data_IF_025065286156
#
_entry.id   IF_025065286156
#
_cell.length_a   1.000
_cell.length_b   1.000
_cell.length_c   1.000
_cell.angle_alpha   90.00
_cell.angle_beta   90.00
_cell.angle_gamma   90.00
#
_symmetry.space_group_name_H-M   'P 1'
#
loop_
_entity.id
_entity.type
_entity.pdbx_description
1 polymer ?
#
# COMPACT_ATOMS: atom_id res chain seq x y z
N UNK A 1 30.54 -20.76 -2.11
CA UNK A 1 30.11 -19.29 -1.49
C UNK A 1 29.15 -19.72 -0.01
N UNK A 2 29.45 -19.44 0.71
CA UNK A 2 28.35 -19.45 2.12
C UNK A 2 28.11 -18.06 1.77
N UNK A 3 26.96 -17.93 1.33
CA UNK A 3 26.47 -16.50 1.22
C UNK A 3 25.88 -16.34 2.42
N UNK A 4 26.16 -15.34 3.33
CA UNK A 4 25.74 -15.26 4.90
C UNK A 4 24.91 -13.82 4.63
N UNK A 5 23.45 -14.32 5.43
CA UNK A 5 22.58 -13.44 5.45
C UNK A 5 23.38 -12.20 6.02
N UNK A 6 23.16 -11.20 6.18
CA UNK A 6 23.48 -9.50 6.50
C UNK A 6 22.64 -9.26 7.71
N UNK A 7 22.98 -9.41 9.03
CA UNK A 7 22.63 -8.72 10.34
C UNK A 7 22.83 -7.39 10.56
N UNK A 8 21.92 -6.78 10.71
CA UNK A 8 21.47 -5.16 11.19
C UNK A 8 20.62 -5.39 12.74
N UNK A 9 21.65 -4.46 13.23
CA UNK A 9 21.06 -4.31 14.45
C UNK A 9 20.43 -3.42 14.81
N UNK A 10 19.40 -2.81 15.70
CA UNK A 10 18.60 -1.15 15.65
C UNK A 10 18.58 -1.62 17.36
N UNK A 11 19.22 -1.10 18.25
CA UNK A 11 19.70 -1.44 19.50
C UNK A 11 18.45 -0.05 20.36
N UNK A 12 18.59 1.29 19.75
CA UNK A 12 17.35 2.29 19.80
C UNK A 12 15.69 1.64 19.86
N UNK A 13 15.63 0.39 18.93
CA UNK A 13 14.20 0.28 19.30
C UNK A 13 13.93 -1.18 19.18
N UNK A 14 15.09 -1.86 19.58
CA UNK A 14 15.14 -3.50 20.25
C UNK A 14 15.25 -4.60 19.15
N UNK A 15 15.61 -4.04 17.97
CA UNK A 15 15.35 -5.06 16.93
C UNK A 15 16.18 -5.41 16.13
N UNK A 16 16.46 -6.65 15.79
CA UNK A 16 17.43 -7.23 14.89
C UNK A 16 16.84 -7.70 13.17
N UNK A 17 16.90 -7.16 12.33
CA UNK A 17 16.54 -7.18 10.80
C UNK A 17 18.09 -8.22 10.19
N UNK A 18 17.53 -9.65 9.77
CA UNK A 18 18.42 -10.23 8.85
C UNK A 18 17.82 -10.10 7.74
N UNK A 19 19.21 -9.64 6.44
CA UNK A 19 18.54 -9.14 4.88
C UNK A 19 19.45 -10.20 3.76
N UNK A 20 18.56 -10.57 2.95
CA UNK A 20 19.65 -10.84 1.73
C UNK A 20 19.17 -11.19 0.41
N UNK A 21 19.68 -11.10 -0.79
CA UNK A 21 19.61 -10.90 -1.70
C UNK A 21 19.45 -12.39 -2.16
N UNK A 22 18.76 -13.84 -2.51
CA UNK A 22 19.29 -14.78 -3.24
C UNK A 22 20.03 -14.51 -5.04
N UNK A 23 20.43 -15.80 -5.10
CA UNK A 23 21.04 -15.53 -6.28
C UNK A 23 20.02 -15.25 -7.65
N UNK A 24 18.89 -16.39 -7.65
CA UNK A 24 17.82 -15.37 -8.51
C UNK A 24 16.97 -14.09 -8.07
N UNK A 25 17.45 -13.24 -7.36
CA UNK A 25 17.17 -11.94 -7.10
C UNK A 25 16.15 -11.91 -5.63
N UNK A 26 15.77 -12.44 -5.38
CA UNK A 26 14.72 -12.79 -4.56
C UNK A 26 15.26 -11.61 -3.08
N UNK A 27 14.55 -10.63 -2.40
CA UNK A 27 14.78 -10.06 -1.46
C UNK A 27 13.63 -10.50 -0.27
N UNK A 28 15.01 -11.10 0.70
CA UNK A 28 14.31 -11.89 1.74
C UNK A 28 14.94 -10.62 3.14
N UNK A 29 13.89 -10.98 4.06
CA UNK A 29 13.88 -10.15 5.47
C UNK A 29 13.59 -10.79 6.03
N UNK A 30 14.21 -11.21 7.36
CA UNK A 30 13.50 -12.07 8.59
C UNK A 30 14.15 -11.22 9.89
N UNK A 31 13.04 -11.33 10.82
CA UNK A 31 13.08 -10.13 11.87
C UNK A 31 12.78 -11.16 12.88
N UNK A 32 13.51 -12.21 13.91
CA UNK A 32 13.83 -13.21 14.69
C UNK A 32 12.98 -12.76 15.76
N UNK A 33 12.06 -13.25 16.51
CA UNK A 33 11.58 -12.56 17.92
C UNK A 33 10.68 -13.99 18.61
N UNK A 34 11.93 -13.74 19.72
CA UNK A 34 12.65 -15.64 20.20
C UNK A 34 11.57 -15.34 21.23
N UNK A 35 11.19 -16.26 21.22
CA UNK A 35 10.12 -16.79 22.60
C UNK A 35 8.67 -16.16 22.05
N UNK A 36 8.52 -15.89 20.99
CA UNK A 36 7.14 -15.50 20.02
C UNK A 36 6.65 -17.08 19.93
N UNK A 37 5.03 -17.10 20.16
CA UNK A 37 4.74 -18.26 19.78
C UNK A 37 3.95 -18.38 18.30
N UNK A 38 3.60 -16.74 17.93
CA UNK A 38 3.03 -16.16 16.66
C UNK A 38 4.21 -16.41 15.69
N UNK A 39 3.79 -16.65 14.39
CA UNK A 39 5.05 -16.50 13.09
C UNK A 39 3.86 -16.15 12.20
N UNK A 40 4.47 -15.27 11.30
CA UNK A 40 4.23 -14.55 10.38
C UNK A 40 4.65 -14.55 8.93
N UNK A 41 4.38 -14.83 7.86
CA UNK A 41 5.20 -14.41 6.26
C UNK A 41 4.56 -14.14 5.75
N UNK A 42 5.08 -12.90 4.42
CA UNK A 42 4.55 -12.41 3.38
C UNK A 42 4.98 -12.57 2.64
N UNK A 43 4.72 -13.20 1.33
CA UNK A 43 5.43 -13.24 -0.10
C UNK A 43 4.73 -11.81 -0.79
N UNK A 44 5.36 -11.12 -1.28
CA UNK A 44 4.76 -9.93 -2.32
C UNK A 44 5.58 -9.74 -3.38
N UNK A 45 4.60 -9.45 -4.52
CA UNK A 45 5.09 -9.42 -5.82
C UNK A 45 5.13 -8.25 -5.40
N UNK A 46 6.33 -7.23 -6.41
CA UNK A 46 6.23 -5.98 -6.93
C UNK A 46 5.09 -5.36 -8.29
N UNK A 47 3.98 -5.91 -7.81
CA UNK A 47 2.99 -5.85 -8.72
C UNK A 47 1.35 -5.80 -8.43
N UNK A 48 1.16 -4.32 -8.72
CA UNK A 48 -0.40 -4.48 -8.42
C UNK A 48 -1.23 -3.65 -9.45
N UNK A 49 -2.29 -2.94 -9.45
CA UNK A 49 -3.41 -2.71 -10.02
C UNK A 49 -3.26 -1.38 -10.83
N UNK A 50 -2.21 -1.01 -10.57
CA UNK A 50 -1.75 0.04 -11.87
C UNK A 50 -1.11 -0.21 -12.67
N UNK A 51 -0.28 -1.25 -12.72
CA UNK A 51 1.00 -2.07 -13.41
C UNK A 51 0.21 -2.92 -14.97
N UNK A 52 -0.36 -2.26 -15.58
CA UNK A 52 -0.98 -2.58 -16.45
C UNK A 52 -0.20 -2.84 -18.10
N UNK A 53 0.71 -1.91 -18.43
CA UNK A 53 1.02 -1.95 -19.73
C UNK A 53 2.78 -2.08 -19.14
N UNK A 54 3.54 -3.33 -19.90
CA UNK A 54 4.44 -3.53 -19.76
C UNK A 54 5.34 -3.76 -20.83
N UNK A 55 6.94 -4.47 -20.94
CA UNK A 55 7.09 -5.22 -21.94
C UNK A 55 7.45 -6.30 -21.81
N UNK A 56 6.88 -7.00 -22.45
CA UNK A 56 7.10 -8.93 -22.06
C UNK A 56 7.96 -9.61 -23.22
N UNK A 57 9.11 -10.02 -23.12
CA UNK A 57 9.66 -10.65 -24.89
C UNK A 57 10.03 -9.52 -25.84
N UNK A 58 10.16 -8.26 -25.60
CA UNK A 58 10.14 -7.43 -26.16
C UNK A 58 8.68 -7.25 -27.40
N UNK A 59 7.60 -7.35 -26.81
CA UNK A 59 6.24 -6.98 -26.98
C UNK A 59 5.57 -6.10 -26.00
N UNK A 60 4.63 -4.65 -26.58
CA UNK A 60 3.97 -4.05 -25.54
C UNK A 60 3.18 -5.15 -25.23
N UNK A 61 2.66 -4.97 -24.12
CA UNK A 61 1.55 -5.71 -23.15
C UNK A 61 0.37 -4.42 -22.55
N UNK A 62 -1.04 -5.01 -23.06
CA UNK A 62 -1.47 -3.65 -22.18
C UNK A 62 -2.65 -4.67 -21.53
N UNK A 63 -3.01 -4.68 -20.58
CA UNK A 63 -3.49 -5.92 -19.92
C UNK A 63 -5.19 -5.14 -19.12
N UNK A 64 -6.41 -5.66 -19.24
CA UNK A 64 -7.76 -4.81 -18.19
C UNK A 64 -7.19 -5.05 -17.23
N UNK A 65 -8.22 -3.45 -16.47
CA UNK A 65 -8.04 -3.18 -15.53
C UNK A 65 -8.84 -4.10 -14.48
N UNK A 66 -7.73 -4.49 -13.34
CA UNK A 66 -8.50 -5.63 -12.54
C UNK A 66 -7.23 -7.04 -12.59
N UNK A 67 -6.97 -6.80 -13.42
CA UNK A 67 -6.19 -8.50 -13.64
C UNK A 67 -5.28 -8.31 -12.43
N UNK A 68 -4.58 -7.70 -12.13
CA UNK A 68 -3.38 -8.05 -10.88
C UNK A 68 -4.06 -8.76 -9.68
N UNK A 69 -5.39 -7.72 -9.20
CA UNK A 69 -6.23 -8.36 -8.77
C UNK A 69 -6.83 -10.20 -8.62
N UNK A 70 -7.55 -9.82 -10.03
CA UNK A 70 -8.12 -11.45 -10.52
C UNK A 70 -6.69 -12.67 -10.47
N UNK A 71 -5.49 -12.10 -10.23
CA UNK A 71 -4.36 -13.24 -10.47
C UNK A 71 -4.08 -13.46 -9.04
N UNK A 72 -4.47 -12.24 -8.12
CA UNK A 72 -4.24 -12.98 -6.62
C UNK A 72 -5.11 -13.65 -6.46
N UNK A 73 -6.62 -13.84 -6.98
CA UNK A 73 -7.42 -14.62 -6.33
C UNK A 73 -7.36 -16.08 -6.79
N UNK A 74 -6.78 -16.41 -8.41
CA UNK A 74 -6.34 -17.48 -9.35
C UNK A 74 -5.26 -18.02 -8.62
N UNK A 75 -4.18 -17.62 -7.85
CA UNK A 75 -2.96 -18.22 -7.22
C UNK A 75 -3.31 -18.94 -6.12
N UNK A 76 -4.28 -18.99 -5.39
CA UNK A 76 -5.10 -20.18 -4.79
C UNK A 76 -5.26 -21.47 -5.29
N UNK A 77 -6.23 -21.18 -6.63
CA UNK A 77 -5.98 -22.66 -7.27
C UNK A 77 -5.24 -23.65 -7.66
N UNK A 78 -5.67 -24.93 -7.29
CA UNK A 78 -4.31 -26.21 -7.47
C UNK A 78 -4.75 -26.95 -8.60
N UNK A 79 -3.92 -27.58 -9.17
CA UNK A 79 -4.24 -28.72 -9.93
C UNK A 79 -5.20 -29.80 -9.58
N UNK A 80 -5.19 -29.87 -8.63
CA UNK A 80 -6.25 -31.19 -8.04
C UNK A 80 -7.57 -30.70 -7.65
N UNK A 81 -7.91 -29.44 -8.09
CA UNK A 81 -9.29 -28.61 -7.60
C UNK A 81 -9.29 -28.25 -6.07
N UNK A 82 -8.15 -28.47 -5.30
CA UNK A 82 -8.14 -27.70 -3.71
C UNK A 82 -7.79 -26.58 -4.12
N UNK A 83 -8.02 -25.64 -2.81
CA UNK A 83 -7.33 -24.64 -2.73
C UNK A 83 -6.14 -24.52 -1.80
N UNK A 84 -5.11 -23.12 -2.07
CA UNK A 84 -3.68 -23.30 -1.37
C UNK A 84 -4.36 -22.53 0.28
N UNK A 85 -5.57 -21.64 0.33
CA UNK A 85 -5.93 -21.69 1.66
C UNK A 85 -6.59 -22.74 2.27
N UNK A 86 -6.97 -23.53 1.52
CA UNK A 86 -7.66 -25.12 2.57
C UNK A 86 -6.33 -25.93 3.20
N UNK A 87 -5.42 -25.70 2.44
CA UNK A 87 -4.16 -26.78 2.67
C UNK A 87 -3.67 -25.69 4.24
N UNK A 88 -3.56 -24.51 3.76
CA UNK A 88 -2.75 -24.05 4.67
C UNK A 88 -3.61 -23.68 6.06
N UNK A 89 -4.76 -23.46 6.21
CA UNK A 89 -5.83 -23.40 7.23
C UNK A 89 -5.91 -25.06 7.97
N UNK A 90 -5.67 -26.27 6.87
CA UNK A 90 -5.75 -27.63 7.86
C UNK A 90 -4.71 -27.68 8.49
N UNK A 91 -3.29 -27.05 8.08
CA UNK A 91 -2.25 -26.78 9.08
C UNK A 91 -2.11 -25.85 10.20
N UNK A 92 -3.24 -25.06 10.17
CA UNK A 92 -3.47 -24.25 11.39
C UNK A 92 -3.21 -23.01 10.83
N UNK A 93 -2.85 -22.73 9.79
CA UNK A 93 -2.36 -21.23 9.56
C UNK A 93 -3.12 -20.35 9.21
N UNK A 94 -3.19 -19.42 9.41
CA UNK A 94 -4.80 -18.02 9.15
C UNK A 94 -4.19 -17.20 7.51
N UNK A 95 -4.05 -17.72 6.09
CA UNK A 95 -3.94 -17.13 4.84
C UNK A 95 -4.53 -16.33 4.59
N UNK A 96 -4.18 -15.19 3.78
CA UNK A 96 -5.00 -14.09 3.43
C UNK A 96 -3.52 -13.53 2.29
N UNK A 97 -4.63 -12.55 1.51
CA UNK A 97 -3.69 -12.14 0.23
C UNK A 97 -4.52 -10.73 0.41
N UNK A 98 -3.98 -9.55 -0.53
CA UNK A 98 -4.51 -8.18 -1.08
C UNK A 98 -3.24 -7.86 -1.94
N UNK A 99 -4.41 -7.17 -2.47
CA UNK A 99 -3.68 -5.91 -3.90
C UNK A 99 -4.05 -5.08 -3.85
N UNK A 100 -2.99 -3.99 -3.98
CA UNK A 100 -2.79 -2.60 -3.92
C UNK A 100 -2.89 -2.08 -5.30
N UNK A 101 -2.15 -0.97 -5.51
CA UNK A 101 -1.98 -0.38 -6.68
C UNK A 101 -0.59 -0.54 -7.36
N UNK A 102 0.44 -1.20 -6.66
CA UNK A 102 1.69 -1.37 -6.89
C UNK A 102 2.33 -2.60 -5.99
N UNK A 103 1.36 -3.31 -5.36
CA UNK A 103 1.75 -4.06 -4.70
C UNK A 103 1.03 -5.45 -4.70
N UNK A 104 1.22 -6.68 -5.48
CA UNK A 104 0.45 -7.84 -4.51
C UNK A 104 1.09 -9.05 -3.42
N UNK A 105 0.25 -8.86 -2.31
CA UNK A 105 0.95 -9.81 -1.56
C UNK A 105 -0.15 -11.01 -0.83
N UNK A 106 0.76 -11.86 -0.82
CA UNK A 106 0.47 -13.53 0.34
C UNK A 106 0.73 -13.51 0.96
N UNK A 107 -0.09 -13.80 2.37
CA UNK A 107 0.61 -14.11 3.42
C UNK A 107 -0.35 -14.99 4.44
N UNK A 108 0.42 -15.71 5.46
CA UNK A 108 -0.38 -16.30 6.65
C UNK A 108 0.38 -16.10 7.74
N UNK A 109 -0.41 -16.08 9.16
CA UNK A 109 -0.17 -16.22 10.64
C UNK A 109 -0.70 -17.76 11.28
N UNK A 110 1.06 -18.01 11.63
CA UNK A 110 0.64 -19.45 12.49
C UNK A 110 1.00 -19.54 13.90
N UNK A 111 1.28 -20.33 14.47
CA UNK A 111 1.64 -20.76 15.83
C UNK A 111 2.33 -21.90 15.65
N UNK A 112 1.91 -22.93 14.65
CA UNK A 112 2.51 -24.08 14.55
C UNK A 112 2.69 -24.71 13.22
N UNK A 113 3.36 -25.71 12.55
CA UNK A 113 3.60 -26.05 11.39
C UNK A 113 4.21 -24.70 10.00
N UNK A 114 5.25 -23.56 10.90
CA UNK A 114 5.37 -22.87 10.21
C UNK A 114 6.18 -22.88 9.23
N UNK A 115 7.36 -24.01 9.22
CA UNK A 115 8.19 -24.24 8.05
C UNK A 115 7.58 -25.09 6.46
N UNK A 116 6.54 -26.03 7.01
CA UNK A 116 5.44 -26.76 6.13
C UNK A 116 4.48 -25.44 5.47
N UNK A 117 3.70 -24.64 6.08
CA UNK A 117 3.16 -23.32 5.77
C UNK A 117 4.11 -22.61 4.59
N UNK A 118 5.31 -22.49 5.05
CA UNK A 118 6.50 -21.53 4.52
C UNK A 118 6.37 -22.16 2.88
N UNK A 119 6.51 -23.33 2.83
CA UNK A 119 7.09 -23.70 1.47
C UNK A 119 5.95 -23.72 0.88
N UNK A 120 4.34 -24.57 1.69
CA UNK A 120 3.37 -23.97 0.40
C UNK A 120 2.96 -22.76 0.26
N UNK A 121 3.42 -21.87 1.13
CA UNK A 121 3.52 -20.52 0.68
C UNK A 121 4.27 -20.32 -0.41
N UNK A 122 5.53 -20.78 -0.58
CA UNK A 122 6.40 -20.30 -1.49
C UNK A 122 5.85 -20.83 -2.77
N UNK A 123 5.67 -22.41 -3.42
CA UNK A 123 5.23 -23.23 -4.15
C UNK A 123 3.74 -22.53 -4.50
N UNK A 124 2.94 -22.59 -3.94
CA UNK A 124 1.86 -22.26 -4.90
C UNK A 124 1.90 -20.47 -5.81
N UNK A 125 2.32 -19.50 -4.94
CA UNK A 125 3.12 -18.46 -5.76
C UNK A 125 3.64 -18.33 -6.94
N UNK A 126 4.54 -19.61 -6.38
CA UNK A 126 5.57 -20.09 -7.68
C UNK A 126 5.15 -20.75 -9.37
N UNK A 127 4.21 -21.25 -9.16
CA UNK A 127 3.30 -22.68 -10.09
C UNK A 127 1.96 -22.06 -9.83
N UNK A 128 1.78 -20.94 -11.11
CA UNK A 128 0.54 -20.67 -11.64
C UNK A 128 -0.43 -22.43 -11.95
N UNK A 129 -1.34 -22.11 -11.88
CA UNK A 129 -2.46 -23.12 -12.57
C UNK A 129 -3.91 -22.38 -12.61
N UNK A 130 -4.00 -21.95 -14.02
CA UNK A 130 -5.20 -21.40 -14.92
C UNK A 130 -5.67 -22.51 -15.86
N UNK A 131 -6.96 -22.72 -15.89
CA UNK A 131 -8.13 -22.95 -16.98
C UNK A 131 -8.89 -21.99 -17.62
N UNK A 132 -9.14 -21.92 -18.83
CA UNK A 132 -10.09 -21.12 -19.16
C UNK A 132 -11.69 -21.49 -17.81
N UNK A 133 -12.03 -22.42 -17.41
CA UNK A 133 -13.42 -23.26 -17.00
C UNK A 133 -12.94 -21.94 -15.72
N UNK A 134 -11.54 -22.56 -14.83
CA UNK A 134 -11.46 -22.03 -13.89
C UNK A 134 -11.63 -20.04 -13.62
N UNK A 135 -11.02 -19.75 -15.14
CA UNK A 135 -10.92 -18.41 -15.03
C UNK A 135 -12.39 -17.35 -15.24
N UNK A 136 -13.10 -18.38 -16.32
CA UNK A 136 -14.48 -18.04 -16.12
C UNK A 136 -15.73 -18.27 -15.15
N UNK A 137 -15.30 -19.26 -14.57
CA UNK A 137 -16.33 -19.20 -13.00
C UNK A 137 -15.57 -17.53 -12.21
N UNK A 138 -14.36 -17.46 -11.88
CA UNK A 138 -13.74 -16.82 -10.94
C UNK A 138 -14.47 -14.56 -11.68
N UNK A 139 -14.32 -14.61 -13.09
CA UNK A 139 -15.35 -13.78 -13.35
C UNK A 139 -16.54 -13.37 -12.71
N UNK A 140 -17.20 -14.54 -12.37
CA UNK A 140 -18.57 -14.30 -11.92
C UNK A 140 -18.61 -13.73 -10.29
N UNK A 141 -17.68 -14.03 -9.71
CA UNK A 141 -17.06 -13.99 -8.32
C UNK A 141 -17.02 -12.62 -8.10
N UNK A 142 -15.86 -12.12 -8.38
CA UNK A 142 -14.76 -11.12 -8.92
C UNK A 142 -16.24 -10.08 -9.18
N UNK A 143 -17.04 -9.90 -10.20
CA UNK A 143 -18.06 -9.08 -10.85
C UNK A 143 -19.07 -8.62 -9.69
N UNK A 144 -19.08 -9.69 -8.79
CA UNK A 144 -20.24 -9.57 -7.30
C UNK A 144 -19.68 -8.91 -6.37
N UNK A 145 -18.34 -8.75 -6.25
CA UNK A 145 -17.49 -8.43 -5.61
C UNK A 145 -17.18 -6.51 -5.78
N UNK A 146 -16.72 -6.31 -7.34
CA UNK A 146 -17.20 -5.21 -7.89
C UNK A 146 -18.86 -4.44 -7.34
N UNK A 147 -19.92 -5.12 -7.79
CA UNK A 147 -20.74 -4.62 -7.45
C UNK A 147 -20.78 -3.69 -6.31
N UNK A 148 -20.52 -5.07 -5.46
CA UNK A 148 -20.67 -4.65 -4.48
C UNK A 148 -19.94 -3.37 -3.22
N UNK A 149 -18.62 -3.17 -4.12
CA UNK A 149 -17.44 -2.33 -4.15
C UNK A 149 -18.03 -0.92 -5.08
N UNK A 150 -18.71 -0.68 -5.36
CA UNK A 150 -19.85 0.26 -6.23
C UNK A 150 -20.88 1.23 -4.81
N UNK A 151 -21.27 0.03 -4.62
CA UNK A 151 -22.60 0.54 -3.62
C UNK A 151 -22.21 0.64 -1.82
N UNK A 152 -20.58 0.92 -1.97
CA UNK A 152 -20.06 1.28 -0.67
C UNK A 152 -19.53 3.10 -1.01
N UNK A 153 -20.12 3.99 -0.30
CA UNK A 153 -19.78 5.23 -0.56
C UNK A 153 -18.12 5.54 -0.12
N UNK A 154 -17.99 4.98 0.62
CA UNK A 154 -16.25 4.80 1.14
C UNK A 154 -15.29 5.20 -0.02
N UNK A 155 -15.73 3.68 -0.28
CA UNK A 155 -14.96 2.94 -2.15
C UNK A 155 -15.27 4.21 -3.30
N UNK A 156 -16.67 4.27 -3.22
CA UNK A 156 -17.24 5.68 -4.34
C UNK A 156 -16.43 7.01 -4.28
N UNK A 157 -16.13 7.25 -2.90
CA UNK A 157 -16.14 8.84 -2.82
C UNK A 157 -14.41 8.53 -2.89
N UNK A 158 -13.66 7.71 -3.00
CA UNK A 158 -11.98 7.57 -3.07
C UNK A 158 -11.80 7.27 -4.45
N UNK A 159 -12.15 6.92 -4.78
CA UNK A 159 -12.31 6.66 -6.70
C UNK A 159 -12.89 7.69 -7.63
N UNK A 160 -14.22 8.61 -6.93
CA UNK A 160 -14.22 9.78 -7.29
C UNK A 160 -12.93 10.51 -7.49
N UNK A 161 -12.32 10.65 -5.97
CA UNK A 161 -11.55 11.89 -5.69
C UNK A 161 -9.82 11.03 -6.71
N UNK A 162 -9.99 10.19 -6.85
CA UNK A 162 -8.52 9.87 -7.62
C UNK A 162 -8.97 10.39 -8.80
N UNK A 163 -9.69 10.02 -9.45
CA UNK A 163 -10.49 10.24 -11.13
C UNK A 163 -10.84 12.00 -11.30
N UNK A 164 -10.39 12.46 -10.08
CA UNK A 164 -10.45 14.48 -10.07
C UNK A 164 -8.95 14.67 -9.99
N UNK A 165 -8.21 13.71 -9.21
CA UNK A 165 -6.40 14.30 -9.51
C UNK A 165 -6.25 13.70 -10.95
N UNK A 166 -6.15 12.69 -11.01
CA UNK A 166 -5.53 12.10 -11.95
C UNK A 166 -6.46 11.87 -13.43
N UNK A 167 -5.95 12.77 -14.39
CA UNK A 167 -6.49 12.94 -15.61
C UNK A 167 -6.22 11.27 -16.33
N UNK A 168 -5.26 10.39 -16.45
CA UNK A 168 -5.17 9.63 -16.86
C UNK A 168 -4.12 8.32 -16.64
N UNK A 169 -3.53 8.78 -15.57
CA UNK A 169 -2.98 7.83 -14.44
C UNK A 169 -3.30 6.49 -14.30
N UNK A 170 -2.86 5.44 -14.38
CA UNK A 170 -4.20 4.11 -14.16
C UNK A 170 -4.07 4.24 -12.32
N UNK A 171 -3.82 4.46 -11.48
CA UNK A 171 -3.78 4.95 -10.14
C UNK A 171 -5.32 5.01 -10.12
N UNK A 172 -6.24 6.04 -11.02
CA UNK A 172 -7.31 6.52 -11.07
C UNK A 172 -8.27 5.26 -10.84
N UNK A 173 -7.95 3.75 -11.33
CA UNK A 173 -8.79 3.28 -11.94
C UNK A 173 -9.12 1.53 -10.31
N UNK A 174 -10.20 1.25 -10.30
CA UNK A 174 -10.54 0.59 -9.24
C UNK A 174 -9.12 -0.90 -9.59
N UNK A 175 -8.37 -1.12 -8.41
CA UNK A 175 -7.63 -2.20 -8.08
C UNK A 175 -8.55 -3.25 -9.07
N UNK A 176 -9.23 -4.13 -8.27
CA UNK A 176 -10.43 -5.20 -8.74
C UNK A 176 -11.27 -4.51 -10.35
N UNK A 177 -11.06 -3.75 -10.75
CA UNK A 177 -11.45 -3.12 -11.98
C UNK A 177 -12.69 -2.80 -12.26
N UNK A 178 -13.38 -3.38 -13.37
CA UNK A 178 -14.66 -3.08 -14.06
C UNK A 178 -15.22 -4.37 -14.20
N UNK A 179 -17.08 -4.96 -14.33
CA UNK A 179 -17.00 -6.22 -14.50
C UNK A 179 -16.79 -5.94 -16.21
N UNK A 180 -16.70 -4.64 -16.77
CA UNK A 180 -16.81 -4.52 -18.37
C UNK A 180 -15.20 -5.20 -18.49
N UNK A 181 -14.21 -5.00 -18.14
CA UNK A 181 -12.76 -4.79 -18.08
C UNK A 181 -12.66 -6.70 -17.56
N UNK A 182 -12.60 -6.93 -16.55
CA UNK A 182 -12.50 -8.64 -16.30
C UNK A 182 -12.93 -9.06 -17.04
N UNK A 183 -14.25 -9.22 -17.51
CA UNK A 183 -14.24 -10.27 -18.62
C UNK A 183 -13.74 -10.34 -19.84
N UNK A 184 -12.74 -9.54 -19.74
CA UNK A 184 -11.43 -9.38 -21.38
C UNK A 184 -10.46 -10.64 -20.86
N UNK A 185 -10.41 -10.76 -19.62
CA UNK A 185 -9.48 -11.40 -18.87
C UNK A 185 -9.25 -12.77 -19.01
N UNK A 186 -7.87 -13.36 -19.38
CA UNK A 186 -8.10 -15.09 -19.99
C UNK A 186 -7.04 -15.93 -19.14
N UNK A 187 -7.09 -17.21 -19.43
CA UNK A 187 -5.42 -18.33 -18.86
C UNK A 187 -4.59 -17.28 -19.45
N UNK A 188 -4.33 -17.06 -20.41
CA UNK A 188 -3.42 -16.29 -21.24
C UNK A 188 -2.85 -15.15 -20.39
N UNK A 189 -3.71 -14.17 -20.56
CA UNK A 189 -3.37 -13.09 -19.77
C UNK A 189 -3.00 -12.92 -18.28
N UNK A 190 -3.44 -14.09 -17.79
CA UNK A 190 -2.81 -13.96 -16.62
C UNK A 190 -1.64 -14.97 -16.64
N UNK A 191 -1.04 -15.49 -17.35
CA UNK A 191 -0.30 -16.44 -16.87
C UNK A 191 1.10 -15.42 -18.11
N UNK A 192 1.07 -14.44 -18.49
CA UNK A 192 1.36 -13.38 -18.89
C UNK A 192 2.05 -12.32 -17.87
N UNK A 193 1.08 -12.23 -17.35
CA UNK A 193 1.21 -11.20 -15.85
C UNK A 193 1.96 -12.02 -14.92
N UNK A 194 1.70 -13.38 -14.98
CA UNK A 194 2.64 -13.83 -13.91
C UNK A 194 4.51 -14.30 -13.76
N UNK A 195 4.37 -14.89 -15.70
CA UNK A 195 5.55 -14.62 -16.10
C UNK A 195 6.45 -13.39 -15.91
N UNK A 196 5.90 -12.31 -15.79
CA UNK A 196 6.09 -11.18 -15.92
C UNK A 196 6.68 -10.84 -14.62
N UNK A 197 6.07 -10.55 -13.46
CA UNK A 197 6.32 -10.03 -12.32
C UNK A 197 5.96 -11.24 -11.29
N UNK A 198 6.05 -12.26 -11.16
CA UNK A 198 6.50 -13.12 -10.10
C UNK A 198 7.53 -13.81 -10.48
N UNK A 199 8.20 -13.14 -11.20
CA UNK A 199 9.78 -13.72 -10.73
C UNK A 199 10.64 -13.40 -9.95
N UNK A 200 10.93 -14.03 -8.74
CA UNK A 200 11.75 -14.15 -7.19
C UNK A 200 12.58 -12.50 -7.44
N UNK A 201 13.56 -12.15 -8.38
CA UNK A 201 13.85 -11.35 -8.67
C UNK A 201 13.06 -9.87 -8.26
N UNK A 202 11.59 -9.75 -8.88
CA UNK A 202 10.54 -8.72 -8.37
C UNK A 202 10.25 -8.89 -7.17
N UNK A 203 10.52 -10.18 -6.29
CA UNK A 203 9.48 -10.10 -5.11
C UNK A 203 10.44 -9.98 -3.99
N UNK A 204 9.45 -10.07 -3.15
CA UNK A 204 9.90 -9.72 -1.25
C UNK A 204 9.57 -11.16 -0.54
N UNK A 205 10.60 -11.72 0.19
CA UNK A 205 9.57 -13.07 1.47
C UNK A 205 10.05 -11.98 3.07
N UNK A 206 9.30 -11.65 2.87
CA UNK A 206 9.33 -11.22 4.92
C UNK A 206 8.76 -11.76 6.23
N UNK A 207 9.80 -12.18 7.01
CA UNK A 207 9.46 -13.00 8.26
C UNK A 207 9.50 -12.66 9.25
N UNK A 208 8.74 -12.68 10.52
CA UNK A 208 8.60 -12.45 11.73
C UNK A 208 8.40 -13.62 12.56
N UNK A 209 9.29 -13.66 13.78
CA UNK A 209 8.82 -15.11 14.10
C UNK A 209 9.87 -15.45 15.23
N UNK A 210 9.70 -16.29 15.94
CA UNK A 210 10.95 -17.67 16.75
C UNK A 210 11.58 -18.66 15.32
N UNK A 211 12.32 -18.00 14.43
CA UNK A 211 12.62 -18.49 13.71
C UNK A 211 14.12 -18.09 13.24
N UNK A 212 15.36 -19.12 12.46
CA UNK A 212 16.59 -19.45 12.60
C UNK A 212 16.67 -18.72 11.11
N UNK A 213 16.79 -17.52 10.85
CA UNK A 213 17.24 -16.64 9.66
C UNK A 213 18.20 -17.62 8.47
N UNK A 214 19.13 -18.34 8.86
CA UNK A 214 19.97 -19.14 7.87
C UNK A 214 18.97 -20.53 7.88
N UNK A 215 18.23 -20.99 8.22
CA UNK A 215 17.10 -22.11 8.21
C UNK A 215 16.36 -21.59 7.09
N UNK A 216 15.68 -20.38 7.32
CA UNK A 216 14.73 -19.66 6.68
C UNK A 216 15.32 -19.83 5.00
N UNK A 217 16.56 -19.11 5.04
CA UNK A 217 17.32 -18.81 3.68
C UNK A 217 17.44 -20.30 2.92
N UNK A 218 17.64 -21.27 3.64
CA UNK A 218 17.79 -22.40 3.19
C UNK A 218 16.77 -22.78 2.27
N UNK A 219 15.42 -22.84 2.82
CA UNK A 219 14.08 -23.15 2.63
C UNK A 219 13.46 -21.99 1.45
N UNK A 220 13.77 -21.08 1.31
CA UNK A 220 13.74 -20.34 0.17
C UNK A 220 14.55 -20.75 -1.20
N UNK A 221 16.12 -20.83 -0.94
CA UNK A 221 16.90 -21.14 -1.94
C UNK A 221 16.43 -22.62 -2.33
N UNK A 222 15.69 -23.24 -2.04
CA UNK A 222 15.38 -24.63 -2.00
C UNK A 222 13.79 -24.86 -2.95
N UNK A 223 12.98 -24.13 -2.14
CA UNK A 223 11.39 -23.72 -2.44
C UNK A 223 11.46 -23.30 -4.41
N UNK A 224 12.46 -21.92 -4.36
CA UNK A 224 12.10 -20.93 -5.42
C UNK A 224 12.85 -21.57 -6.78
N UNK A 225 12.25 -21.24 -8.07
CA UNK A 225 13.52 -20.99 -9.22
C UNK A 225 14.77 -20.48 -8.96
N UNK A 226 15.41 -21.05 -9.37
CA UNK A 226 17.29 -20.58 -9.48
C UNK A 226 16.90 -19.60 -10.17
N UNK A 227 16.88 -19.35 -11.24
CA UNK A 227 16.87 -18.29 -12.53
C UNK A 227 16.45 -17.10 -12.19
N UNK A 228 17.84 -15.86 -12.29
CA UNK A 228 17.14 -14.76 -12.47
C UNK A 228 16.24 -14.10 -13.36
N UNK A 229 14.90 -13.83 -13.53
CA UNK A 229 14.81 -13.19 -14.81
C UNK A 229 14.73 -11.95 -14.20
N UNK A 230 14.49 -11.12 -16.16
CA UNK A 230 14.88 -9.90 -16.26
C UNK A 230 13.16 -9.74 -15.58
N UNK A 231 13.24 -7.77 -15.15
CA UNK A 231 11.75 -7.63 -14.25
C UNK A 231 11.01 -6.43 -15.52
N UNK A 232 10.38 -6.40 -15.92
CA UNK A 232 9.39 -5.66 -16.81
C UNK A 232 9.70 -4.13 -15.96
N UNK A 233 9.57 -3.27 -16.89
CA UNK A 233 9.07 -1.55 -16.69
C UNK A 233 7.42 -1.45 -16.62
N UNK A 234 6.72 -0.96 -15.41
CA UNK A 234 5.57 -0.65 -16.01
C UNK A 234 5.42 0.82 -16.42
N UNK A 235 4.36 0.93 -17.23
CA UNK A 235 4.48 2.24 -17.80
C UNK A 235 3.66 2.66 -17.57
N UNK A 236 2.98 3.95 -16.99
CA UNK A 236 2.02 4.31 -16.62
C UNK A 236 1.89 5.84 -17.57
N UNK A 237 2.29 6.12 -18.48
CA UNK A 237 2.17 7.18 -19.57
C UNK A 237 3.25 8.54 -19.35
N UNK A 238 2.61 9.18 -20.07
CA UNK A 238 3.23 10.78 -19.62
C UNK A 238 2.91 11.10 -18.15
N UNK A 239 3.81 12.02 -18.02
CA UNK A 239 3.90 12.16 -16.30
C UNK A 239 2.88 13.13 -16.11
N UNK A 240 1.63 13.30 -15.32
CA UNK A 240 1.00 14.62 -15.32
C UNK A 240 1.56 15.57 -14.54
N UNK A 241 1.08 16.93 -14.79
CA UNK A 241 1.28 18.09 -13.91
C UNK A 241 0.63 17.83 -12.11
N UNK A 242 0.99 18.34 -11.74
CA UNK A 242 0.23 18.30 -9.62
C UNK A 242 -1.07 19.33 -9.92
N UNK A 243 -1.82 19.61 -10.95
CA UNK A 243 -2.68 19.95 -10.82
C UNK A 243 -4.02 19.05 -10.86
N UNK A 244 -4.72 19.61 -10.68
CA UNK A 244 -6.19 18.24 -10.64
C UNK A 244 -6.88 18.31 -11.77
N UNK A 245 -7.27 17.57 -12.45
CA UNK A 245 -8.05 17.32 -13.31
C UNK A 245 -9.60 17.79 -13.67
N UNK A 246 -9.86 17.77 -12.36
CA UNK A 246 -11.31 18.81 -11.81
C UNK A 246 -10.89 18.92 -10.24
N UNK A 247 -11.52 20.31 -9.75
CA UNK A 247 -11.67 20.65 -8.75
C UNK A 247 -12.64 20.59 -7.57
N UNK A 248 -13.33 20.06 -8.38
CA UNK A 248 -15.09 19.66 -7.42
C UNK A 248 -16.07 18.79 -8.13
N UNK A 249 -16.42 17.76 -7.71
CA UNK A 249 -17.26 16.77 -7.68
C UNK A 249 -18.38 16.27 -6.85
N UNK A 250 -19.45 15.98 -6.78
CA UNK A 250 -20.30 15.66 -5.90
C UNK A 250 -21.57 14.69 -6.76
N UNK A 251 -21.66 13.48 -5.88
CA UNK A 251 -22.39 12.83 -6.04
C UNK A 251 -23.82 12.40 -5.31
N UNK A 252 -24.89 12.05 -5.30
CA UNK A 252 -26.08 11.47 -4.47
C UNK A 252 -25.76 9.92 -4.14
N UNK A 253 -26.02 9.48 -3.10
CA UNK A 253 -25.54 8.13 -2.50
C UNK A 253 -26.67 7.67 -0.89
N UNK A 254 -27.26 6.15 -0.24
CA UNK A 254 -27.68 6.18 0.59
C UNK A 254 -26.86 6.19 1.99
N UNK A 255 -26.31 7.95 1.66
CA UNK A 255 -26.05 7.94 3.38
C UNK A 255 -26.48 8.83 4.36
N UNK A 256 -26.06 8.90 5.70
CA UNK A 256 -27.20 9.95 6.97
C UNK A 256 -26.18 10.91 6.31
N UNK A 257 -25.10 11.40 6.27
CA UNK A 257 -24.60 12.32 6.25
C UNK A 257 -23.74 12.48 5.02
N UNK A 258 -23.92 13.94 4.53
CA UNK A 258 -22.27 14.69 3.63
C UNK A 258 -21.38 13.72 4.02
N UNK A 259 -20.42 12.99 2.51
CA UNK A 259 -19.43 12.77 3.44
C UNK A 259 -18.08 13.44 2.67
N UNK A 260 -16.94 13.73 2.93
CA UNK A 260 -15.89 14.47 1.49
C UNK A 260 -15.08 13.56 1.90
N UNK A 261 -13.81 14.01 0.97
CA UNK A 261 -12.72 13.80 0.67
C UNK A 261 -11.85 14.91 -0.40
N UNK A 262 -10.76 14.90 0.73
CA UNK A 262 -10.04 16.56 -0.24
C UNK A 262 -8.58 16.09 -0.47
N UNK A 263 -8.13 16.00 -2.15
CA UNK A 263 -7.05 15.42 -2.54
C UNK A 263 -6.40 16.48 -2.71
N UNK A 264 -4.64 15.88 -3.15
CA UNK A 264 -4.06 17.04 -3.31
C UNK A 264 -2.81 15.82 -4.03
N UNK A 265 -2.34 16.03 -5.47
CA UNK A 265 -0.80 15.55 -6.17
C UNK A 265 -0.14 16.23 -4.96
N UNK A 266 1.00 14.72 -5.21
CA UNK A 266 2.19 15.39 -4.71
C UNK A 266 3.45 14.90 -5.06
N UNK A 267 4.64 15.50 -5.57
CA UNK A 267 5.39 14.48 -6.61
C UNK A 267 5.39 12.90 -5.68
N UNK A 268 6.35 12.26 -6.36
CA UNK A 268 6.59 11.11 -5.80
C UNK A 268 7.45 11.10 -5.54
N UNK A 269 8.17 10.52 -4.45
CA UNK A 269 9.43 10.13 -3.24
C UNK A 269 9.95 9.31 -4.61
N UNK A 270 11.47 10.01 -4.55
CA UNK A 270 12.79 9.25 -4.87
C UNK A 270 13.04 7.75 -4.42
N UNK A 271 13.89 6.77 -4.83
CA UNK A 271 14.01 5.52 -4.28
C UNK A 271 15.10 5.83 -3.10
N UNK A 272 14.79 4.97 -2.18
CA UNK A 272 16.03 4.81 -1.45
C UNK A 272 16.00 5.30 -0.07
N UNK A 273 17.05 6.59 0.73
CA UNK A 273 16.54 6.94 2.01
C UNK A 273 16.05 8.07 1.92
N UNK A 274 16.02 9.49 0.57
CA UNK A 274 15.24 9.84 0.38
C UNK A 274 13.62 9.55 0.56
N UNK A 275 13.12 8.68 0.10
CA UNK A 275 12.47 8.28 0.03
C UNK A 275 11.58 7.89 1.49
N UNK A 276 11.91 7.14 2.45
CA UNK A 276 12.21 7.42 3.64
C UNK A 276 11.52 8.44 4.56
N UNK A 277 12.51 9.53 4.10
CA UNK A 277 12.99 11.13 4.63
C UNK A 277 11.55 11.53 4.09
N UNK A 278 10.78 11.72 2.95
CA UNK A 278 10.11 12.33 2.72
C UNK A 278 8.63 11.49 3.28
N UNK A 279 8.53 10.54 2.94
CA UNK A 279 7.40 10.04 3.83
C UNK A 279 7.28 10.34 5.08
N UNK A 280 8.15 10.59 6.15
CA UNK A 280 7.79 10.68 7.22
C UNK A 280 7.90 12.07 7.61
N UNK A 281 8.56 13.23 6.69
CA UNK A 281 8.19 14.99 6.87
C UNK A 281 6.58 15.04 6.36
N UNK A 282 5.79 14.18 5.23
CA UNK A 282 5.00 14.19 5.02
C UNK A 282 3.69 13.85 6.26
N UNK A 283 4.00 12.68 6.55
CA UNK A 283 3.50 12.33 7.62
C UNK A 283 3.46 13.15 8.94
N UNK A 284 4.70 13.55 9.21
CA UNK A 284 4.27 14.55 10.52
C UNK A 284 3.87 15.84 10.01
N UNK A 285 3.94 16.28 8.84
CA UNK A 285 3.54 17.63 8.37
C UNK A 285 1.86 17.44 8.81
N UNK A 286 1.62 16.17 8.50
CA UNK A 286 0.22 15.95 7.90
C UNK A 286 -0.31 16.40 9.38
N UNK A 287 0.09 15.52 10.44
CA UNK A 287 -0.28 15.30 11.85
C UNK A 287 -0.23 16.67 12.54
N UNK A 288 1.00 17.52 12.13
CA UNK A 288 1.07 18.86 12.70
C UNK A 288 -0.41 19.42 12.30
N UNK A 289 -0.66 19.79 10.95
CA UNK A 289 -1.33 20.56 10.46
C UNK A 289 -3.11 20.00 11.00
N UNK A 290 -3.01 18.48 10.68
CA UNK A 290 -4.81 18.33 10.80
C UNK A 290 -5.02 16.99 11.51
N UNK A 291 -3.65 16.52 12.74
CA UNK A 291 -4.27 15.91 13.73
C UNK A 291 -4.94 15.78 14.37
N UNK A 292 -5.33 15.18 15.15
CA UNK A 292 -6.82 14.85 16.56
C UNK A 292 -5.85 16.57 18.07
N UNK A 293 -4.67 16.51 17.65
CA UNK A 293 -3.96 17.74 18.71
C UNK A 293 -3.96 19.20 17.66
N UNK A 294 -4.47 19.14 16.77
CA UNK A 294 -3.97 20.57 15.86
C UNK A 294 -4.93 21.14 16.30
N UNK A 295 -4.47 22.32 16.07
CA UNK A 295 -5.84 23.94 16.46
C UNK A 295 -6.67 23.65 15.16
N UNK A 296 -6.39 22.96 13.99
CA UNK A 296 -7.10 22.83 12.94
C UNK A 296 -8.39 22.00 13.16
N UNK A 297 -8.06 21.19 13.61
CA UNK A 297 -8.83 19.64 14.07
C UNK A 297 -10.16 20.01 15.31
N UNK A 298 -9.24 20.52 16.28
CA UNK A 298 -9.64 21.42 17.87
C UNK A 298 -10.55 22.25 17.43
N UNK A 299 -10.62 23.05 16.79
CA UNK A 299 -11.69 24.42 16.44
C UNK A 299 -12.66 23.62 15.84
N UNK A 300 -12.44 23.21 14.29
CA UNK A 300 -13.29 22.89 13.55
C UNK A 300 -14.31 21.67 14.20
N UNK A 301 -13.97 21.01 15.25
CA UNK A 301 -14.30 19.49 16.56
C UNK A 301 -15.36 20.41 17.22
N UNK A 302 -15.28 21.18 17.66
CA UNK A 302 -15.76 22.38 18.59
C UNK A 302 -16.85 23.13 18.14
N UNK A 303 -16.51 23.81 16.38
CA UNK A 303 -17.94 24.64 15.82
C UNK A 303 -18.62 23.11 15.58
N UNK A 304 -18.27 21.85 15.45
CA UNK A 304 -19.21 20.72 14.93
C UNK A 304 -19.49 20.07 13.51
N UNK A 305 -18.17 21.01 12.37
CA UNK A 305 -17.45 21.39 11.36
C UNK A 305 -16.83 19.38 11.03
N UNK A 306 -16.43 19.01 12.14
CA UNK A 306 -15.79 17.64 12.02
C UNK A 306 -16.65 16.82 12.61
N UNK A 307 -16.07 15.61 12.64
CA UNK A 307 -16.30 14.70 13.92
C UNK A 307 -15.54 13.51 13.80
N UNK A 308 -15.25 12.90 14.56
CA UNK A 308 -14.14 11.78 15.22
C UNK A 308 -13.73 10.79 14.17
N UNK A 309 -14.53 10.82 13.21
CA UNK A 309 -14.52 9.78 11.80
C UNK A 309 -13.07 10.47 10.97
N UNK A 310 -12.48 11.89 10.95
CA UNK A 310 -11.61 12.58 10.19
C UNK A 310 -10.64 12.36 10.98
N UNK A 311 -10.15 11.94 9.22
CA UNK A 311 -8.64 11.35 9.32
C UNK A 311 -7.57 12.24 8.15
N UNK A 312 -6.53 11.56 8.09
CA UNK A 312 -5.60 11.97 6.81
C UNK A 312 -4.72 11.14 6.34
N UNK A 313 -4.06 10.71 5.15
CA UNK A 313 -2.90 9.98 4.61
C UNK A 313 -2.17 10.48 3.88
N UNK A 314 -1.26 9.64 3.59
CA UNK A 314 0.03 10.32 2.38
C UNK A 314 0.13 9.16 1.87
N UNK A 315 -0.18 8.82 0.62
CA UNK A 315 0.17 7.90 -0.08
C UNK A 315 1.75 7.96 -1.22
N UNK A 316 2.26 6.90 -1.45
CA UNK A 316 3.08 6.92 -2.60
C UNK A 316 2.87 5.56 -2.98
N UNK A 317 2.19 5.90 -4.30
CA UNK A 317 2.20 4.24 -4.92
C UNK A 317 2.45 4.34 -6.55
N UNK A 318 2.66 3.08 -7.15
CA UNK A 318 2.96 3.46 -8.80
C UNK A 318 3.62 4.64 -9.23
N UNK A 319 4.33 5.47 -8.72
CA UNK A 319 5.15 6.69 -9.21
C UNK A 319 4.35 7.61 -9.07
N UNK A 320 3.06 7.68 -7.90
CA UNK A 320 2.73 8.49 -8.03
C UNK A 320 2.70 9.35 -6.27
N UNK A 321 2.15 10.50 -6.13
CA UNK A 321 2.41 10.66 -4.21
C UNK A 321 0.57 11.72 -4.29
N UNK A 322 -0.06 11.23 -2.83
CA UNK A 322 -1.50 11.86 -3.37
C UNK A 322 -1.29 12.21 -1.60
N UNK A 323 -2.26 13.10 -1.50
CA UNK A 323 -2.31 13.18 0.19
C UNK A 323 -3.63 13.53 0.16
N UNK A 324 -4.39 12.72 1.17
CA UNK A 324 -5.90 12.85 1.41
C UNK A 324 -6.67 13.36 2.57
N UNK A 325 -7.33 14.42 2.94
CA UNK A 325 -8.16 14.65 4.06
C UNK A 325 -9.39 14.11 4.14
N UNK A 326 -10.05 13.59 5.14
CA UNK A 326 -11.57 13.18 4.95
C UNK A 326 -12.53 12.90 6.24
N UNK A 327 -13.33 12.53 5.91
CA UNK A 327 -14.19 12.01 7.25
C UNK A 327 -15.85 12.96 7.06
N UNK A 328 -16.91 12.65 7.66
CA UNK A 328 -18.16 13.40 7.56
C UNK A 328 -18.64 14.97 8.08
N UNK A 329 -19.07 16.18 7.55
CA UNK A 329 -19.26 17.35 7.51
C UNK A 329 -19.98 17.44 6.85
N UNK A 330 -21.99 18.60 7.17
CA UNK A 330 -22.41 19.16 7.20
C UNK A 330 -22.35 20.69 5.95
N UNK A 331 -20.93 20.72 6.31
CA UNK A 331 -20.32 21.55 5.11
C UNK A 331 -19.20 21.20 4.92
N UNK A 332 -18.89 20.67 4.02
CA UNK A 332 -17.71 19.63 3.64
C UNK A 332 -16.73 21.14 2.83
N UNK A 333 -17.29 22.24 1.74
CA UNK A 333 -16.62 23.24 1.21
C UNK A 333 -16.07 23.90 2.36
N UNK A 334 -16.70 24.80 3.24
CA UNK A 334 -16.14 25.18 4.50
C UNK A 334 -15.14 24.60 4.76
N UNK A 335 -15.16 23.03 5.13
CA UNK A 335 -13.81 22.56 5.76
C UNK A 335 -13.04 22.45 4.39
N UNK A 336 -12.90 22.69 3.76
CA UNK A 336 -12.01 22.79 2.54
C UNK A 336 -11.26 24.19 2.74
N UNK A 337 -11.91 24.96 2.98
CA UNK A 337 -12.06 26.31 3.07
C UNK A 337 -10.43 26.42 3.90
N UNK A 338 -11.70 26.36 5.16
CA UNK A 338 -10.48 26.79 6.81
C UNK A 338 -9.67 25.52 6.42
N UNK A 339 -8.96 24.48 5.81
CA UNK A 339 -7.93 23.82 5.47
C UNK A 339 -6.90 24.83 4.86
N UNK A 340 -7.39 25.36 3.54
CA UNK A 340 -6.45 26.36 3.18
C UNK A 340 -6.05 27.55 3.24
N UNK A 341 -6.74 28.07 4.55
CA UNK A 341 -6.34 28.94 5.55
C UNK A 341 -5.61 28.78 6.58
N UNK A 342 -5.66 27.23 7.16
CA UNK A 342 -4.85 26.68 7.68
C UNK A 342 -3.09 26.22 7.16
N UNK A 343 -3.62 26.25 6.03
CA UNK A 343 -1.97 25.61 4.81
C UNK A 343 -1.65 27.09 4.99
N UNK A 344 -2.53 28.04 4.85
CA UNK A 344 -1.62 29.43 4.00
C UNK A 344 -1.09 29.72 5.49
N UNK A 345 -1.32 29.52 6.98
CA UNK A 345 -1.24 30.21 8.07
C UNK A 345 0.52 29.38 8.37
N UNK A 346 0.14 28.03 8.12
CA UNK A 346 1.30 27.44 8.34
C UNK A 346 2.59 27.57 7.46
N UNK A 347 2.41 28.34 6.43
CA UNK A 347 3.57 28.22 4.77
C UNK A 347 4.42 29.73 5.41
N UNK A 348 3.11 30.76 6.54
CA UNK A 348 3.92 32.01 6.92
C UNK A 348 4.21 32.27 7.74
N UNK A 349 4.10 31.26 8.84
CA UNK A 349 4.33 31.38 10.54
C UNK A 349 5.49 30.25 10.42
N UNK A 350 4.96 29.08 10.03
CA UNK A 350 5.83 27.62 10.66
C UNK A 350 4.65 27.09 11.75
N UNK A 351 5.41 26.18 11.80
CA UNK A 351 4.75 25.32 13.38
C UNK A 351 5.31 26.18 14.46
N UNK A 352 4.54 26.18 16.02
CA UNK A 352 5.04 25.90 16.92
C UNK A 352 6.05 25.24 17.53
N UNK A 353 7.36 25.94 18.39
CA UNK A 353 8.33 24.61 18.60
C UNK A 353 7.87 23.79 19.67
N UNK A 354 6.69 24.16 20.27
CA UNK A 354 6.78 22.99 21.33
C UNK A 354 5.09 21.93 20.94
N UNK A 355 4.92 22.19 20.20
CA UNK A 355 3.89 21.43 19.59
C UNK A 355 4.73 20.73 18.44
N UNK A 356 5.33 21.06 17.72
CA UNK A 356 6.36 20.28 16.78
C UNK A 356 6.74 18.99 17.78
N UNK A 357 7.73 19.46 18.60
CA UNK A 357 8.22 18.62 19.28
C UNK A 357 7.25 17.22 20.46
N UNK A 358 6.00 17.57 20.59
CA UNK A 358 5.28 17.25 21.07
C UNK A 358 4.58 15.88 19.98
N UNK A 359 4.39 16.60 19.08
CA UNK A 359 3.95 15.59 17.66
C UNK A 359 5.04 14.52 17.18
N UNK A 360 6.19 14.98 16.95
CA UNK A 360 7.52 13.96 16.77
C UNK A 360 7.39 13.15 17.98
N UNK A 361 7.56 13.42 19.38
CA UNK A 361 7.80 12.36 19.84
C UNK A 361 6.69 11.23 19.94
N UNK A 362 5.41 11.59 19.67
CA UNK A 362 4.29 10.63 19.85
C UNK A 362 4.08 9.90 18.31
N UNK A 363 4.89 10.84 17.12
CA UNK A 363 5.02 9.93 15.98
C UNK A 363 6.12 8.57 16.41
N UNK A 364 7.04 9.18 16.73
CA UNK A 364 7.87 8.32 17.24
C UNK A 364 7.43 7.15 18.56
N UNK A 365 6.62 7.42 19.42
CA UNK A 365 6.45 6.16 20.26
C UNK A 365 5.00 5.76 19.51
N UNK A 366 4.22 5.92 18.17
CA UNK A 366 3.63 5.44 17.46
C UNK A 366 4.25 4.75 16.60
N UNK A 367 5.55 4.68 16.41
CA UNK A 367 5.77 3.71 15.22
C UNK A 367 6.91 2.42 16.11
N UNK A 368 7.14 3.06 17.30
CA UNK A 368 7.92 1.37 18.14
C UNK A 368 6.53 0.50 18.78
N UNK A 369 5.31 1.35 18.66
CA UNK A 369 4.33 0.13 18.93
C UNK A 369 3.58 -0.70 17.36
N UNK A 370 3.94 0.27 16.16
CA UNK A 370 3.91 -0.79 14.86
C UNK A 370 5.12 -1.46 14.63
N UNK A 371 6.00 -1.74 15.33
CA UNK A 371 6.65 -2.99 15.49
C UNK A 371 6.23 -4.15 16.51
N UNK A 372 5.35 -4.04 17.24
CA UNK A 372 4.83 -4.94 18.02
C UNK A 372 3.86 -6.10 16.56
N UNK A 373 3.57 -5.32 15.92
CA UNK A 373 2.30 -6.01 14.89
C UNK A 373 2.72 -6.68 13.66
N UNK A 374 2.59 -7.76 13.41
CA UNK A 374 3.64 -9.32 12.80
C UNK A 374 3.50 -8.38 11.30
N UNK A 375 2.09 -8.23 11.16
CA UNK A 375 1.35 -7.97 9.68
C UNK A 375 2.00 -6.70 9.44
N UNK A 376 1.41 -5.71 10.08
CA UNK A 376 2.40 -4.26 9.82
C UNK A 376 3.91 -4.32 9.51
N UNK A 377 4.69 -4.79 10.65
CA UNK A 377 6.17 -5.03 9.65
C UNK A 377 6.87 -5.61 8.50
N UNK A 378 5.88 -6.99 8.51
CA UNK A 378 6.07 -7.67 7.06
C UNK A 378 5.99 -6.51 5.62
N UNK A 379 5.13 -6.45 6.04
CA UNK A 379 4.14 -5.44 4.56
C UNK A 379 5.36 -4.43 4.33
N UNK A 380 5.30 -3.71 5.22
CA UNK A 380 6.36 -2.58 5.25
C UNK A 380 7.53 -2.65 5.26
N UNK A 381 8.10 -3.86 5.63
CA UNK A 381 9.45 -4.20 4.65
C UNK A 381 9.55 -4.90 3.43
N UNK A 382 8.27 -5.29 3.01
CA UNK A 382 8.20 -5.74 1.54
C UNK A 382 8.28 -4.59 1.10
N UNK A 383 7.26 -3.92 1.13
CA UNK A 383 6.90 -2.04 0.59
C UNK A 383 8.55 -1.51 0.36
N UNK A 384 9.25 -1.52 1.77
CA UNK A 384 10.51 -0.71 1.74
C UNK A 384 11.71 -1.59 0.55
N UNK A 385 11.64 -2.75 0.88
CA UNK A 385 12.77 -3.50 0.23
C UNK A 385 12.56 -3.37 -1.89
N UNK A 386 10.70 -3.01 -2.51
CA UNK A 386 10.87 -2.36 -3.39
C UNK A 386 11.32 -1.17 -3.64
N UNK A 387 10.76 -0.53 -2.61
CA UNK A 387 11.71 1.20 -2.73
C UNK A 387 13.10 1.37 -2.43
N UNK A 388 13.50 0.39 -2.02
CA UNK A 388 15.28 0.29 -1.81
C UNK A 388 15.86 1.10 -0.39
N UNK A 389 14.88 1.59 0.27
CA UNK A 389 15.05 2.13 1.96
C UNK A 389 14.94 0.87 2.99
N UNK A 390 15.60 1.29 4.26
CA UNK A 390 15.33 0.33 5.21
C UNK A 390 14.54 1.45 6.04
N UNK A 391 13.03 0.44 6.53
CA UNK A 391 11.94 0.39 7.04
C UNK A 391 12.22 0.64 8.79
N UNK A 392 13.68 0.33 9.35
CA UNK A 392 13.94 -0.45 10.59
C UNK A 392 14.73 1.03 11.09
N UNK A 393 15.02 1.66 9.90
CA UNK A 393 15.89 3.09 10.13
C UNK A 393 14.76 4.08 10.00
N UNK A 394 13.17 4.11 10.15
CA UNK A 394 12.08 5.26 10.29
C UNK A 394 12.30 5.98 11.55
N UNK A 395 12.68 5.35 12.67
CA UNK A 395 12.49 6.19 14.02
C UNK A 395 14.00 7.00 14.03
N UNK A 396 15.03 6.59 13.71
CA UNK A 396 16.10 7.16 13.56
C UNK A 396 16.20 8.62 12.76
N UNK A 397 15.96 8.21 11.40
CA UNK A 397 15.64 9.33 10.75
C UNK A 397 14.30 10.44 11.20
N UNK A 398 13.29 10.22 11.51
CA UNK A 398 12.38 10.66 12.43
C UNK A 398 13.04 11.91 13.60
N UNK A 399 13.96 11.83 14.22
CA UNK A 399 14.84 12.37 15.08
C UNK A 399 14.94 13.29 14.39
N UNK A 400 15.48 13.27 13.01
CA UNK A 400 15.99 14.36 12.68
C UNK A 400 15.38 15.61 11.76
N UNK A 401 13.96 15.19 11.20
CA UNK A 401 13.07 15.85 10.50
C UNK A 401 12.85 17.38 11.58
N UNK A 402 12.80 18.33 10.66
CA UNK A 402 12.79 19.66 11.26
C UNK A 402 11.52 20.07 11.27
N UNK A 403 11.67 21.03 11.96
CA UNK A 403 9.58 22.41 11.45
C UNK A 403 9.68 22.70 10.72
N UNK A 404 10.68 23.19 9.91
CA UNK A 404 11.15 23.96 8.80
C UNK A 404 10.62 23.15 7.64
N UNK A 405 11.16 21.80 7.46
CA UNK A 405 10.82 20.58 6.77
C UNK A 405 9.59 20.52 6.61
N UNK A 406 8.66 20.16 7.86
CA UNK A 406 7.47 19.63 7.47
C UNK A 406 6.58 21.45 7.13
N UNK A 407 7.14 22.50 7.22
CA UNK A 407 6.39 23.83 6.91
C UNK A 407 6.78 23.78 5.74
N UNK A 408 8.02 23.35 4.93
CA UNK A 408 8.70 23.69 3.66
C UNK A 408 7.30 22.52 2.79
N UNK A 409 7.37 21.23 3.19
CA UNK A 409 6.37 20.33 2.78
C UNK A 409 4.51 20.54 2.66
N UNK A 410 4.00 21.44 3.35
CA UNK A 410 2.57 22.11 3.35
C UNK A 410 2.89 23.40 2.31
N UNK A 411 3.93 24.36 2.17
CA UNK A 411 3.91 25.67 1.89
C UNK A 411 3.70 25.18 0.46
N UNK A 412 4.55 23.97 -0.36
CA UNK A 412 5.03 23.06 -1.94
C UNK A 412 3.93 22.49 -1.93
N UNK A 413 3.29 22.22 -0.93
CA UNK A 413 2.19 20.49 -1.44
C UNK A 413 0.69 21.44 -1.26
N UNK A 414 0.36 22.27 -0.84
CA UNK A 414 -0.93 22.69 -0.02
C UNK A 414 -1.40 23.67 -0.72
N UNK A 415 -0.71 24.03 -1.83
CA UNK A 415 -1.28 25.36 -2.67
C UNK A 415 -2.92 25.13 -2.95
N UNK A 416 -3.68 26.41 -2.69
CA UNK A 416 -5.45 26.30 -2.87
C UNK A 416 -5.83 25.91 -4.41
N UNK A 417 -5.27 25.93 -5.21
CA UNK A 417 -5.08 25.67 -6.80
C UNK A 417 -5.12 23.97 -6.85
N UNK A 418 -4.00 23.93 -6.31
CA UNK A 418 -3.67 22.22 -6.23
C UNK A 418 -4.96 20.87 -5.52
N UNK A 419 -5.72 21.50 -4.66
CA UNK A 419 -6.47 21.04 -3.69
C UNK A 419 -7.83 20.82 -4.57
N UNK A 420 -8.73 19.19 -4.47
CA UNK A 420 -9.67 19.06 -4.84
C UNK A 420 -10.51 18.49 -3.83
N UNK A 421 -12.08 18.37 -4.11
CA UNK A 421 -12.48 18.26 -3.04
C UNK A 421 -13.57 16.91 -3.88
N UNK A 422 -14.32 15.76 -3.29
CA UNK A 422 -15.09 15.02 -3.79
C UNK A 422 -16.05 15.00 -2.51
N UNK A 423 -17.39 14.61 -2.90
CA UNK A 423 -18.46 15.00 -1.61
C UNK A 423 -19.51 13.52 -2.29
N UNK A 424 -20.39 13.00 -1.23
CA UNK A 424 -21.20 12.42 -1.55
C UNK A 424 -22.05 12.72 -0.09
N UNK A 425 -23.25 12.99 -1.00
CA UNK A 425 -24.36 14.16 -0.22
C UNK A 425 -25.38 12.82 0.04
N UNK A 426 -26.29 12.98 1.10
CA UNK A 426 -27.77 11.88 1.08
C UNK A 426 -28.02 12.11 -0.42
N UNK A 427 -29.15 10.95 -0.71
CA UNK A 427 -29.91 11.00 -1.96
C UNK A 427 -31.15 11.33 -1.03
N UNK A 428 -31.98 12.27 -1.62
CA UNK A 428 -33.34 13.23 -1.53
C UNK A 428 -34.45 11.77 -1.64
N UNK A 429 -35.07 11.65 -1.04
CA UNK A 429 -36.36 10.73 -0.45
C UNK A 429 -37.06 11.32 -1.51
#
# INVERSE_FOLDING_TARGET
MTMTMQRHDYPNIGETLYSAELPNGLRLRVVPKKGFATFYAAFAANYGGADRRFELDGEAIDTPAGVAHFLEHKMFDLPDGDSAMNLLSANGAEPNAFTSSDMTCYYFQCTKSFEENLRLLLHFVSTPYFTPETVQKEQGIIAQEILMGEDNPGMAIYYQLLRQLYARHPIRDRVAGTVESISGITDKTLYDCHRAFYAPSNMALCIEGDVDPERIYAIALEALPQERMPVPHADYGEAENLLPAECFVSREMPVSAPQFLIGVKIAPAQRGSENLRQRLVAQLALRLLAGGSSPFYSRLYAEGLLCRDFDYEVDFAAGTGTVIFGGESQQPERVLEELKAEAARISAEGFEPERFERAKRASFGARLRGFEDFDNVCVSLAGAAFDGYDAFAAPAVLSEVTADECAAFIRENLAPERLAISIITPARN
#
